data_IF_795338592503
#
_entry.id   IF_795338592503
#
_cell.length_a   1.000
_cell.length_b   1.000
_cell.length_c   1.000
_cell.angle_alpha   90.00
_cell.angle_beta   90.00
_cell.angle_gamma   90.00
#
_symmetry.space_group_name_H-M   'P 1'
#
loop_
_entity.id
_entity.type
_entity.pdbx_description
1 polymer ?
#
# COMPACT_ATOMS: atom_id res chain seq x y z
N UNK A 1 -19.28 17.08 -12.60
CA UNK A 1 -18.73 16.66 -13.97
C UNK A 1 -19.25 14.97 -13.12
N UNK A 2 -20.33 14.28 -14.14
CA UNK A 2 -20.45 13.33 -13.55
C UNK A 2 -19.66 11.97 -14.58
N UNK A 3 -18.63 11.35 -13.89
CA UNK A 3 -17.92 10.00 -14.62
C UNK A 3 -18.87 9.25 -14.51
N UNK A 4 -19.09 8.86 -16.00
CA UNK A 4 -19.28 7.74 -16.47
C UNK A 4 -18.17 6.60 -16.86
N UNK A 5 -18.26 5.63 -16.49
CA UNK A 5 -17.27 4.77 -16.85
C UNK A 5 -17.49 4.37 -17.76
N UNK A 6 -16.21 5.02 -18.85
CA UNK A 6 -16.27 4.79 -20.49
C UNK A 6 -15.16 4.00 -20.95
N UNK A 7 -15.71 3.54 -21.83
CA UNK A 7 -14.71 2.04 -22.05
C UNK A 7 -13.44 2.45 -22.49
N UNK A 8 -13.09 3.86 -22.91
CA UNK A 8 -11.93 4.62 -23.41
C UNK A 8 -11.38 4.52 -21.99
N UNK A 9 -11.49 5.14 -20.80
CA UNK A 9 -11.08 4.87 -19.46
C UNK A 9 -10.96 4.05 -19.10
N UNK A 10 -11.52 3.16 -19.43
CA UNK A 10 -10.76 1.10 -18.49
C UNK A 10 -10.18 1.14 -19.69
N UNK A 11 -10.05 1.17 -20.61
CA UNK A 11 -8.49 0.73 -21.81
C UNK A 11 -7.41 1.83 -20.93
N UNK A 12 -7.57 2.55 -20.52
CA UNK A 12 -6.21 3.58 -20.34
C UNK A 12 -5.54 2.89 -18.97
N UNK A 13 -6.90 2.69 -18.00
CA UNK A 13 -6.97 2.24 -16.59
C UNK A 13 -6.20 0.21 -17.30
N UNK A 14 -6.23 -0.36 -18.22
CA UNK A 14 -5.89 -1.65 -18.27
C UNK A 14 -4.45 -1.29 -19.12
N UNK A 15 -4.22 -0.77 -19.91
CA UNK A 15 -3.00 -0.18 -20.10
C UNK A 15 -1.96 -0.24 -18.68
N UNK A 16 -2.47 0.63 -18.21
CA UNK A 16 -1.82 1.11 -17.11
C UNK A 16 -1.59 -0.19 -15.95
N UNK A 17 -2.31 -0.90 -15.71
CA UNK A 17 -2.44 -2.22 -15.05
C UNK A 17 -1.55 -3.25 -15.54
N UNK A 18 -1.35 -3.59 -17.24
CA UNK A 18 -0.50 -4.32 -17.61
C UNK A 18 0.89 -4.05 -17.61
N UNK A 19 1.14 -2.67 -17.28
CA UNK A 19 2.28 -2.18 -17.40
C UNK A 19 3.15 -2.32 -15.90
N UNK A 20 2.16 -2.57 -14.56
CA UNK A 20 2.98 -2.48 -13.73
C UNK A 20 2.74 -3.74 -13.55
N UNK A 21 2.38 -4.85 -14.02
CA UNK A 21 2.24 -6.16 -13.80
C UNK A 21 3.42 -6.71 -14.53
N UNK A 22 3.99 -6.10 -15.36
CA UNK A 22 5.48 -6.65 -16.73
C UNK A 22 6.48 -5.83 -16.13
N UNK A 23 6.36 -4.76 -15.09
CA UNK A 23 7.57 -3.51 -14.80
C UNK A 23 8.45 -4.30 -13.68
N UNK A 24 9.91 -4.11 -14.80
CA UNK A 24 10.87 -5.33 -14.22
C UNK A 24 11.56 -3.63 -12.91
N UNK A 25 11.69 -4.36 -11.68
CA UNK A 25 12.45 -3.55 -10.91
C UNK A 25 13.94 -3.59 -10.74
N UNK A 26 14.58 -2.61 -10.10
CA UNK A 26 16.21 -2.89 -10.68
C UNK A 26 16.52 -4.02 -10.35
N UNK A 27 15.84 -4.35 -8.68
CA UNK A 27 16.46 -5.95 -8.56
C UNK A 27 16.26 -7.05 -9.48
N UNK A 28 15.20 -6.64 -10.85
CA UNK A 28 15.50 -7.54 -12.12
C UNK A 28 14.14 -8.68 -11.30
N UNK A 29 13.59 -8.47 -10.52
CA UNK A 29 12.34 -8.72 -10.23
C UNK A 29 11.19 -8.42 -10.90
N UNK A 30 10.18 -9.50 -11.31
CA UNK A 30 8.76 -9.03 -11.77
C UNK A 30 7.79 -8.96 -10.82
N UNK A 31 6.57 -8.51 -10.86
CA UNK A 31 5.29 -8.71 -9.96
C UNK A 31 5.52 -10.31 -10.13
N UNK A 32 4.83 -10.93 -11.45
CA UNK A 32 4.95 -12.41 -11.25
C UNK A 32 6.10 -13.63 -10.24
N UNK A 33 6.81 -13.06 -9.95
CA UNK A 33 8.35 -13.51 -9.18
C UNK A 33 7.86 -13.12 -7.44
N UNK A 34 7.52 -12.18 -7.11
CA UNK A 34 6.78 -11.15 -6.22
C UNK A 34 5.55 -12.10 -5.54
N UNK A 35 4.67 -12.01 -6.54
CA UNK A 35 3.30 -11.94 -6.18
C UNK A 35 2.79 -13.35 -5.31
N UNK A 36 1.60 -12.85 -4.68
CA UNK A 36 1.11 -14.17 -3.77
C UNK A 36 0.24 -14.97 -4.86
N UNK A 37 0.63 -16.13 -5.02
CA UNK A 37 0.11 -17.12 -6.05
C UNK A 37 -1.12 -18.12 -5.18
N UNK A 38 -2.39 -17.76 -6.22
CA UNK A 38 -3.44 -18.67 -5.51
C UNK A 38 -4.07 -19.56 -6.76
N UNK A 39 -4.50 -20.72 -6.03
CA UNK A 39 -4.71 -21.71 -6.84
C UNK A 39 -5.99 -21.74 -7.52
N UNK A 40 -6.51 -21.72 -8.82
CA UNK A 40 -7.90 -21.59 -9.56
C UNK A 40 -8.35 -22.51 -9.04
N UNK A 41 -9.91 -22.00 -8.68
CA UNK A 41 -10.96 -22.85 -8.02
C UNK A 41 -11.17 -24.32 -8.85
N UNK A 42 -11.73 -25.12 -8.32
CA UNK A 42 -12.26 -26.11 -9.68
C UNK A 42 -13.80 -25.88 -9.62
N UNK A 43 -14.27 -26.16 -11.13
CA UNK A 43 -15.48 -26.19 -10.85
C UNK A 43 -16.72 -27.01 -9.62
N UNK A 44 -17.44 -26.23 -9.12
CA UNK A 44 -18.36 -27.05 -8.40
C UNK A 44 -18.96 -28.09 -9.10
N UNK A 45 -18.92 -28.46 -10.44
CA UNK A 45 -19.53 -29.75 -10.78
C UNK A 45 -18.67 -31.06 -10.89
N UNK A 46 -17.39 -31.12 -10.23
CA UNK A 46 -16.50 -31.84 -10.52
C UNK A 46 -16.70 -33.01 -9.22
N UNK A 47 -16.77 -34.36 -9.82
CA UNK A 47 -17.45 -35.49 -9.06
C UNK A 47 -16.03 -35.17 -7.54
N UNK A 48 -16.98 -35.87 -6.58
CA UNK A 48 -15.99 -35.86 -5.51
C UNK A 48 -14.44 -36.76 -5.24
N UNK A 49 -14.30 -37.78 -6.03
CA UNK A 49 -13.55 -38.64 -6.24
C UNK A 49 -12.35 -38.15 -7.54
N UNK A 50 -12.85 -37.01 -8.02
CA UNK A 50 -11.66 -36.42 -8.77
C UNK A 50 -11.20 -35.33 -8.55
N UNK A 51 -11.44 -34.47 -7.36
CA UNK A 51 -11.32 -33.04 -7.10
C UNK A 51 -9.88 -32.72 -6.50
N UNK A 52 -9.15 -33.94 -5.85
CA UNK A 52 -7.60 -34.25 -5.11
C UNK A 52 -7.33 -33.91 -6.54
N UNK A 53 -7.48 -35.11 -7.72
CA UNK A 53 -6.68 -35.02 -9.02
C UNK A 53 -6.68 -33.59 -9.87
N UNK A 54 -7.89 -32.83 -9.43
CA UNK A 54 -8.36 -31.69 -10.30
C UNK A 54 -7.53 -30.50 -9.37
N UNK A 55 -7.44 -30.56 -8.12
CA UNK A 55 -6.58 -29.54 -7.42
C UNK A 55 -4.98 -29.82 -7.36
N UNK A 56 -4.66 -31.09 -7.90
CA UNK A 56 -3.24 -31.65 -7.45
C UNK A 56 -2.45 -30.62 -8.94
N UNK A 57 -3.75 -30.84 -9.97
CA UNK A 57 -3.08 -30.42 -11.51
C UNK A 57 -3.87 -28.56 -11.62
N UNK A 58 -4.13 -28.03 -10.82
CA UNK A 58 -4.50 -26.50 -10.78
C UNK A 58 -3.44 -25.84 -10.79
N UNK A 59 -3.71 -24.85 -11.65
CA UNK A 59 -2.58 -23.96 -12.15
C UNK A 59 -2.40 -22.76 -11.22
N UNK A 60 -1.39 -21.91 -10.53
CA UNK A 60 -1.18 -21.30 -9.95
C UNK A 60 -0.97 -20.37 -10.32
N UNK A 61 -1.88 -19.10 -10.05
CA UNK A 61 -1.71 -17.35 -10.60
C UNK A 61 -1.75 -16.29 -9.67
N UNK A 62 -1.39 -15.22 -10.12
CA UNK A 62 -0.64 -14.46 -8.99
C UNK A 62 -2.31 -13.26 -8.97
N UNK A 63 -2.18 -13.41 -7.91
CA UNK A 63 -3.62 -12.57 -6.95
C UNK A 63 -3.56 -11.01 -7.11
N UNK A 64 -3.63 -11.11 -8.51
CA UNK A 64 -4.04 -9.51 -8.78
C UNK A 64 -5.59 -9.49 -8.58
N UNK A 65 -6.17 -8.29 -7.75
CA UNK A 65 -8.21 -8.61 -8.11
C UNK A 65 -8.04 -6.93 -8.72
N UNK A 66 -8.56 -7.24 -9.72
CA UNK A 66 -9.28 -6.15 -10.99
C UNK A 66 -10.35 -6.47 -10.93
N UNK A 67 -10.98 -5.75 -11.54
CA UNK A 67 -12.04 -5.88 -12.72
C UNK A 67 -11.90 -6.45 -14.05
N UNK A 68 -11.05 -6.50 -14.43
CA UNK A 68 -10.38 -7.33 -15.59
C UNK A 68 -10.97 -8.72 -15.65
N UNK A 69 -11.00 -8.94 -14.32
CA UNK A 69 -11.09 -10.66 -14.36
C UNK A 69 -12.46 -10.93 -14.50
N UNK A 70 -13.16 -10.49 -14.64
CA UNK A 70 -15.12 -10.98 -15.43
C UNK A 70 -14.52 -11.25 -16.97
N UNK A 71 -13.72 -10.32 -17.77
CA UNK A 71 -13.34 -10.46 -18.77
C UNK A 71 -12.48 -12.02 -19.10
N UNK A 72 -11.45 -11.36 -18.89
CA UNK A 72 -9.80 -12.20 -18.86
C UNK A 72 -10.16 -13.83 -18.18
N UNK A 73 -9.69 -15.10 -19.80
CA UNK A 73 -9.93 -15.66 -19.16
C UNK A 73 -8.31 -16.82 -19.01
N UNK A 74 -7.19 -16.27 -19.59
CA UNK A 74 -5.55 -16.69 -19.79
C UNK A 74 -5.04 -15.08 -19.39
N UNK A 75 -3.80 -15.18 -19.30
CA UNK A 75 -3.24 -13.82 -18.62
C UNK A 75 -2.16 -13.75 -20.31
N UNK A 76 -2.85 -14.06 -21.07
CA UNK A 76 -2.29 -13.59 -22.55
C UNK A 76 -2.95 -12.73 -23.80
N UNK A 77 -1.73 -12.07 -24.21
CA UNK A 77 -1.81 -10.62 -25.11
C UNK A 77 -3.30 -10.67 -26.35
N UNK A 78 -4.08 -11.77 -26.19
CA UNK A 78 -5.46 -11.89 -26.34
C UNK A 78 -6.52 -11.21 -25.49
N UNK A 79 -6.23 -10.50 -24.21
CA UNK A 79 -6.83 -10.24 -23.57
C UNK A 79 -7.63 -8.37 -24.13
N UNK A 80 -5.92 -7.93 -24.37
CA UNK A 80 -5.93 -6.20 -25.15
C UNK A 80 -7.36 -6.32 -25.98
N UNK A 81 -7.18 -6.93 -26.95
CA UNK A 81 -8.30 -6.66 -27.62
C UNK A 81 -9.52 -6.97 -27.67
N UNK A 82 -10.36 -7.55 -26.94
CA UNK A 82 -10.97 -7.72 -25.72
C UNK A 82 -11.86 -6.65 -25.46
N UNK A 83 -10.71 -6.04 -24.11
CA UNK A 83 -10.97 -4.89 -23.67
C UNK A 83 -10.87 -3.93 -24.44
N UNK A 84 -10.66 -3.75 -25.46
CA UNK A 84 -10.52 -2.69 -26.69
C UNK A 84 -11.67 -2.86 -27.25
N UNK A 85 -12.35 -3.60 -26.94
CA UNK A 85 -13.80 -3.83 -28.12
C UNK A 85 -15.07 -4.12 -27.15
N UNK A 86 -14.89 -3.73 -25.62
CA UNK A 86 -15.83 -3.55 -24.69
C UNK A 86 -16.88 -2.19 -25.03
N UNK A 87 -18.07 -2.13 -25.22
CA UNK A 87 -18.83 -1.02 -25.13
C UNK A 87 -19.43 -0.30 -23.83
N UNK A 88 -19.70 0.84 -23.83
CA UNK A 88 -20.00 1.50 -22.25
C UNK A 88 -21.33 0.14 -21.70
N UNK A 89 -22.19 -0.49 -22.69
CA UNK A 89 -23.57 -1.65 -22.08
C UNK A 89 -22.54 -2.50 -21.21
N UNK A 90 -21.71 -3.51 -21.96
CA UNK A 90 -21.34 -4.56 -21.56
C UNK A 90 -20.11 -4.17 -20.50
N UNK A 91 -19.97 -3.21 -19.75
CA UNK A 91 -19.07 -2.82 -18.88
C UNK A 91 -20.00 -2.36 -17.90
N UNK A 92 -21.55 -1.53 -18.40
CA UNK A 92 -22.18 -1.36 -16.92
C UNK A 92 -23.07 -2.67 -16.50
N UNK A 93 -23.57 -3.76 -17.33
CA UNK A 93 -24.17 -5.08 -16.82
C UNK A 93 -23.07 -5.60 -16.55
N UNK A 94 -21.92 -5.83 -16.53
CA UNK A 94 -21.17 -7.04 -15.80
C UNK A 94 -20.76 -6.27 -14.26
N UNK A 95 -20.82 -4.61 -14.28
CA UNK A 95 -20.78 -3.70 -13.01
C UNK A 95 -22.25 -4.02 -12.20
N UNK A 96 -23.37 -4.64 -12.81
CA UNK A 96 -24.43 -4.49 -12.06
C UNK A 96 -24.27 -5.36 -11.25
N UNK A 97 -23.97 -6.87 -11.50
CA UNK A 97 -24.42 -8.06 -11.35
C UNK A 97 -23.59 -7.78 -9.53
N UNK A 98 -24.06 -8.31 -8.57
CA UNK A 98 -23.04 -7.98 -7.21
C UNK A 98 -22.31 -9.18 -7.29
N UNK A 99 -22.34 -10.44 -8.12
CA UNK A 99 -21.74 -11.66 -7.75
C UNK A 99 -20.74 -11.94 -9.47
N UNK A 100 -20.42 -11.51 -9.53
CA UNK A 100 -19.42 -11.85 -11.23
C UNK A 100 -18.87 -12.86 -10.83
N UNK A 101 -18.57 -13.84 -12.10
CA UNK A 101 -17.89 -15.16 -11.74
C UNK A 101 -16.40 -14.48 -12.89
N UNK A 102 -15.47 -14.92 -11.75
CA UNK A 102 -14.05 -14.49 -12.41
C UNK A 102 -13.60 -15.47 -13.02
N UNK A 103 -13.54 -15.18 -14.73
CA UNK A 103 -13.09 -16.52 -15.37
C UNK A 103 -11.82 -16.71 -15.68
N UNK A 104 -10.89 -16.06 -14.99
CA UNK A 104 -9.12 -16.62 -14.59
C UNK A 104 -9.16 -17.49 -13.46
N UNK A 105 -9.84 -17.01 -11.92
CA UNK A 105 -9.80 -17.86 -10.65
C UNK A 105 -11.32 -18.72 -11.09
N UNK A 106 -12.13 -18.82 -11.69
CA UNK A 106 -12.90 -19.72 -11.82
C UNK A 106 -14.05 -19.50 -10.38
N UNK A 107 -14.13 -18.15 -9.71
CA UNK A 107 -14.96 -18.08 -8.38
C UNK A 107 -15.82 -17.26 -8.73
N UNK A 108 -17.11 -17.34 -7.95
CA UNK A 108 -17.39 -15.97 -7.44
C UNK A 108 -16.19 -14.81 -7.10
N UNK A 109 -16.85 -13.45 -8.10
CA UNK A 109 -15.33 -12.04 -7.53
C UNK A 109 -16.75 -11.60 -7.80
N UNK A 110 -16.20 -10.08 -6.59
CA UNK A 110 -17.25 -9.11 -6.52
C UNK A 110 -16.02 -7.98 -6.79
N UNK A 111 -16.74 -7.16 -8.10
CA UNK A 111 -16.00 -6.00 -8.56
C UNK A 111 -16.10 -5.06 -7.63
N UNK A 112 -14.61 -4.63 -6.95
CA UNK A 112 -14.65 -3.16 -6.33
C UNK A 112 -14.32 -1.71 -7.06
N UNK A 113 -15.63 -1.19 -6.94
CA UNK A 113 -16.35 -0.42 -7.45
C UNK A 113 -16.26 0.54 -6.03
N UNK A 114 -15.55 1.73 -5.97
CA UNK A 114 -16.26 2.67 -5.40
C UNK A 114 -17.33 3.80 -5.57
N UNK A 115 -18.01 4.82 -4.86
CA UNK A 115 -19.09 5.58 -5.40
C UNK A 115 -19.96 5.11 -6.36
N UNK A 116 -20.32 3.87 -6.08
CA UNK A 116 -21.89 3.34 -7.30
C UNK A 116 -22.74 4.64 -7.32
N UNK A 117 -23.00 4.70 -8.80
CA UNK A 117 -24.70 5.92 -9.10
C UNK A 117 -25.19 4.91 -9.98
N UNK A 118 -26.60 5.30 -9.44
CA UNK A 118 -28.17 4.63 -9.57
C UNK A 118 -28.71 5.60 -10.34
N UNK A 119 -29.65 5.06 -11.51
CA UNK A 119 -31.06 5.89 -12.05
C UNK A 119 -31.74 5.45 -11.23
N UNK A 120 -33.00 6.54 -11.75
CA UNK A 120 -34.30 6.38 -10.43
C UNK A 120 -34.97 5.06 -10.73
N UNK A 121 -34.40 3.95 -11.97
CA UNK A 121 -35.02 2.86 -11.65
C UNK A 121 -33.96 1.49 -10.89
N UNK A 122 -33.09 1.98 -9.99
CA UNK A 122 -32.12 1.26 -9.47
C UNK A 122 -31.09 0.57 -10.48
N UNK A 123 -31.09 0.56 -11.77
CA UNK A 123 -29.96 0.28 -12.64
C UNK A 123 -28.87 1.37 -12.57
N UNK A 124 -27.43 0.66 -12.14
CA UNK A 124 -25.95 0.51 -12.42
C UNK A 124 -25.98 2.28 -13.30
N UNK A 125 -25.48 3.09 -12.97
CA UNK A 125 -25.25 4.15 -14.29
C UNK A 125 -23.95 4.36 -14.45
N UNK A 126 -23.23 4.34 -13.02
CA UNK A 126 -21.88 4.71 -13.18
C UNK A 126 -21.07 3.73 -11.65
N UNK A 127 -19.62 4.10 -11.19
CA UNK A 127 -19.13 4.44 -10.86
C UNK A 127 -17.82 5.88 -10.94
N UNK A 128 -17.19 6.03 -9.52
CA UNK A 128 -16.54 7.50 -9.62
C UNK A 128 -14.99 6.58 -9.18
N UNK A 129 -15.18 5.76 -8.97
CA UNK A 129 -13.66 4.83 -8.46
C UNK A 129 -13.58 3.34 -9.13
N UNK A 130 -12.35 2.76 -9.66
CA UNK A 130 -11.95 1.62 -9.15
C UNK A 130 -10.86 1.35 -8.87
N UNK A 131 -10.68 0.28 -7.60
CA UNK A 131 -9.64 -0.25 -7.13
C UNK A 131 -9.26 -1.72 -7.63
N UNK A 132 -8.16 -1.47 -7.89
CA UNK A 132 -6.84 -2.50 -8.33
C UNK A 132 -6.12 -2.54 -7.13
N UNK A 133 -5.69 -4.09 -6.73
CA UNK A 133 -5.37 -4.67 -5.80
C UNK A 133 -4.47 -5.70 -5.83
N UNK A 134 -3.47 -5.54 -5.60
CA UNK A 134 -2.10 -6.64 -6.18
C UNK A 134 -1.94 -7.28 -4.99
N UNK A 135 -1.53 -8.67 -4.46
CA UNK A 135 -1.13 -9.16 -3.45
C UNK A 135 0.45 -9.51 -3.82
N UNK A 136 1.20 -9.04 -2.41
CA UNK A 136 2.19 -9.68 -3.07
C UNK A 136 2.69 -10.70 -1.59
N UNK A 137 3.53 -11.88 -2.05
CA UNK A 137 3.52 -12.57 -0.69
C UNK A 137 4.88 -11.70 0.58
N UNK A 138 4.65 -11.79 0.99
CA UNK A 138 5.81 -11.03 2.15
C UNK A 138 6.32 -12.61 2.16
N UNK A 139 7.71 -12.78 2.19
CA UNK A 139 9.03 -13.89 3.15
C UNK A 139 9.45 -13.01 3.64
N UNK A 140 9.56 -13.43 5.54
CA UNK A 140 9.90 -13.02 6.28
C UNK A 140 11.85 -12.42 6.16
N UNK A 141 12.46 -13.72 4.77
CA UNK A 141 14.04 -13.34 4.90
C UNK A 141 14.01 -12.50 3.61
N UNK A 142 13.22 -11.86 3.26
CA UNK A 142 13.04 -11.02 1.67
C UNK A 142 12.64 -9.58 2.11
N UNK A 143 13.52 -8.80 2.72
CA UNK A 143 13.78 -7.42 3.18
C UNK A 143 14.20 -6.91 2.35
N UNK A 144 14.00 -7.03 1.27
CA UNK A 144 14.74 -5.60 0.49
C UNK A 144 14.24 -5.49 -1.06
N UNK A 145 13.62 -6.58 -1.96
CA UNK A 145 13.10 -6.76 -3.13
C UNK A 145 11.82 -6.22 -2.90
N UNK A 146 10.85 -6.54 -2.03
CA UNK A 146 9.71 -5.99 -2.15
C UNK A 146 9.68 -4.37 -1.91
N UNK A 147 10.34 -3.89 -1.05
CA UNK A 147 10.31 -2.48 -1.16
C UNK A 147 11.03 -1.81 -2.42
N UNK A 148 11.46 -2.27 -2.74
CA UNK A 148 12.50 -1.68 -4.21
C UNK A 148 11.23 -1.43 -5.52
N UNK A 149 10.39 -2.81 -5.52
CA UNK A 149 9.76 -2.88 -6.54
C UNK A 149 8.44 -1.85 -6.53
N UNK A 150 7.88 -1.86 -4.96
CA UNK A 150 7.22 -0.94 -4.71
C UNK A 150 7.36 0.12 -5.04
N UNK A 151 8.30 0.43 -4.85
CA UNK A 151 9.26 2.48 -5.16
C UNK A 151 9.19 2.52 -6.37
N UNK A 152 9.75 1.54 -7.01
CA UNK A 152 9.52 1.30 -8.54
C UNK A 152 8.33 1.49 -9.16
N UNK A 153 7.27 0.91 -8.92
CA UNK A 153 5.87 0.94 -8.90
C UNK A 153 5.59 2.29 -8.72
N UNK A 154 5.29 2.83 -7.58
CA UNK A 154 5.57 4.40 -7.59
C UNK A 154 6.21 5.35 -8.38
N UNK A 155 7.26 5.26 -9.08
CA UNK A 155 7.54 6.23 -9.80
C UNK A 155 7.13 5.72 -11.12
N UNK A 156 6.80 4.28 -11.33
CA UNK A 156 6.02 3.76 -12.75
C UNK A 156 4.95 5.25 -13.07
N UNK A 157 4.16 4.47 -11.66
CA UNK A 157 2.73 5.41 -11.92
C UNK A 157 2.71 7.18 -11.97
N UNK A 158 3.44 7.46 -10.96
CA UNK A 158 3.31 9.09 -10.97
C UNK A 158 4.28 9.48 -12.58
N UNK A 159 4.95 8.73 -13.13
CA UNK A 159 5.61 9.38 -14.20
C UNK A 159 4.71 9.05 -15.25
N UNK A 160 3.98 7.98 -15.03
CA UNK A 160 2.87 7.29 -16.28
C UNK A 160 1.92 8.79 -17.10
N UNK A 161 2.10 9.21 -17.97
CA UNK A 161 1.26 10.15 -19.06
C UNK A 161 0.29 9.21 -19.60
N UNK A 162 -1.12 9.44 -18.93
CA UNK A 162 -2.56 8.77 -19.70
C UNK A 162 -2.60 9.52 -21.26
N UNK A 163 -1.63 10.03 -21.51
CA UNK A 163 -1.73 11.33 -23.10
C UNK A 163 -3.08 11.79 -23.11
N UNK A 164 -3.39 12.03 -24.45
CA UNK A 164 -4.98 12.35 -24.82
C UNK A 164 -6.37 11.67 -24.19
N UNK A 165 -5.78 10.17 -23.98
CA UNK A 165 -7.03 9.56 -24.00
C UNK A 165 -7.69 9.38 -22.18
N UNK A 166 -7.48 10.39 -20.91
CA UNK A 166 -7.90 10.45 -19.95
C UNK A 166 -7.51 11.82 -19.43
N UNK A 167 -7.89 12.54 -19.40
CA UNK A 167 -7.38 14.10 -19.23
C UNK A 167 -8.45 14.15 -17.06
N UNK A 168 -8.95 13.30 -17.24
CA UNK A 168 -10.11 13.18 -15.77
C UNK A 168 -9.38 12.09 -15.04
N UNK A 169 -8.48 11.63 -15.34
CA UNK A 169 -8.39 10.30 -14.47
C UNK A 169 -7.08 10.41 -13.26
N UNK A 170 -7.70 10.35 -11.92
CA UNK A 170 -6.46 10.50 -10.50
C UNK A 170 -6.25 9.24 -10.09
N UNK A 171 -4.78 8.91 -10.23
CA UNK A 171 -4.71 7.86 -9.75
C UNK A 171 -4.17 7.75 -8.39
N UNK A 172 -4.43 7.02 -7.29
CA UNK A 172 -3.69 7.20 -6.15
C UNK A 172 -3.27 5.58 -6.03
N UNK A 173 -1.96 5.28 -5.47
CA UNK A 173 -1.44 4.08 -4.24
C UNK A 173 -1.43 4.00 -3.85
N UNK A 174 -1.32 3.08 -3.20
CA UNK A 174 -1.51 2.75 -1.06
C UNK A 174 -0.41 1.21 -1.28
N UNK A 175 0.87 1.65 -0.41
CA UNK A 175 1.22 0.51 -0.06
C UNK A 175 2.14 0.64 1.07
N UNK A 176 2.36 -0.49 1.91
CA UNK A 176 2.53 -0.63 3.20
C UNK A 176 3.92 -0.15 3.35
N UNK A 177 5.05 -0.61 2.26
CA UNK A 177 6.54 0.20 2.69
C UNK A 177 5.97 1.92 2.22
N UNK A 178 5.72 2.20 1.33
CA UNK A 178 5.80 3.46 0.84
C UNK A 178 4.86 4.60 1.76
N UNK A 179 4.13 3.78 2.37
CA UNK A 179 3.25 4.64 3.78
C UNK A 179 4.27 4.60 4.64
N UNK A 180 4.98 3.75 5.01
CA UNK A 180 6.29 3.48 5.71
C UNK A 180 7.00 4.81 5.65
N UNK A 181 7.77 4.83 4.46
CA UNK A 181 8.37 5.71 4.02
C UNK A 181 8.43 6.87 4.23
N UNK A 182 6.77 7.56 3.76
CA UNK A 182 6.55 8.62 3.99
C UNK A 182 6.35 9.03 5.39
N UNK A 183 5.71 8.16 6.24
CA UNK A 183 5.72 8.66 7.26
C UNK A 183 6.83 8.67 7.84
N UNK A 184 7.68 7.58 7.58
CA UNK A 184 9.61 8.73 8.33
C UNK A 184 9.78 9.58 7.90
N UNK A 185 9.68 10.02 6.98
CA UNK A 185 10.29 11.29 6.00
C UNK A 185 9.32 12.76 6.78
N UNK A 186 7.98 12.29 7.20
CA UNK A 186 7.03 13.29 7.54
C UNK A 186 7.96 13.40 9.07
N UNK A 187 8.14 12.43 9.83
CA UNK A 187 8.59 12.13 11.68
C UNK A 187 9.90 13.06 11.17
N UNK A 188 10.77 12.61 10.07
CA UNK A 188 12.34 13.47 10.31
C UNK A 188 12.50 15.00 10.14
N UNK A 189 11.21 15.40 9.38
CA UNK A 189 10.66 16.84 8.98
C UNK A 189 10.45 17.51 10.64
N UNK A 190 9.98 16.89 11.34
CA UNK A 190 8.99 17.68 12.31
C UNK A 190 10.29 17.50 13.33
N UNK A 191 10.70 16.63 13.81
CA UNK A 191 12.10 16.53 14.07
C UNK A 191 13.26 17.55 14.41
N UNK A 192 13.34 18.40 13.08
CA UNK A 192 14.15 19.81 12.64
C UNK A 192 13.55 20.78 14.01
N UNK A 193 12.34 21.36 14.01
CA UNK A 193 11.34 21.87 14.50
C UNK A 193 11.37 21.49 16.69
N UNK A 194 10.84 20.43 16.61
CA UNK A 194 11.54 20.16 18.19
C UNK A 194 12.77 20.49 18.59
N UNK A 195 14.26 20.27 17.69
CA UNK A 195 15.42 20.33 17.82
C UNK A 195 15.45 21.86 18.38
N UNK A 196 14.87 22.72 17.16
CA UNK A 196 14.66 24.11 17.72
C UNK A 196 14.24 24.75 18.83
N UNK A 197 12.56 23.71 18.74
CA UNK A 197 11.88 24.32 20.24
C UNK A 197 12.89 24.06 21.71
N UNK A 198 13.73 22.82 21.89
CA UNK A 198 14.02 22.66 23.15
C UNK A 198 15.42 23.67 23.04
N UNK A 199 16.24 23.96 21.94
CA UNK A 199 16.85 25.49 22.14
C UNK A 199 16.77 26.84 22.39
N UNK A 200 15.63 26.92 21.77
CA UNK A 200 15.13 28.05 22.72
C UNK A 200 14.57 27.83 23.91
N UNK A 201 14.18 27.09 24.47
CA UNK A 201 13.49 26.48 26.32
C UNK A 201 15.70 26.46 26.55
N UNK A 202 16.33 25.85 26.36
CA UNK A 202 17.69 26.17 27.15
C UNK A 202 17.81 27.67 27.44
N UNK A 203 18.16 27.81 25.84
CA UNK A 203 18.65 29.94 25.93
C UNK A 203 18.00 30.07 26.80
N UNK A 204 16.67 29.68 27.29
CA UNK A 204 15.69 30.43 28.40
C UNK A 204 16.43 30.31 29.75
N UNK A 205 16.30 29.01 29.90
CA UNK A 205 16.70 28.93 31.51
C UNK A 205 18.02 29.30 31.52
N UNK A 206 19.25 28.92 30.85
CA UNK A 206 20.67 29.61 30.80
C UNK A 206 20.20 31.55 31.28
N UNK A 207 19.74 32.20 30.81
CA UNK A 207 19.63 33.54 30.86
C UNK A 207 18.82 33.77 32.10
N UNK A 208 17.67 32.98 32.53
CA UNK A 208 16.99 33.40 33.67
C UNK A 208 17.49 32.89 35.48
N UNK A 209 18.37 31.98 34.93
CA UNK A 209 19.05 31.34 36.02
C UNK A 209 21.04 31.85 36.22
N UNK A 210 20.90 32.08 34.98
CA UNK A 210 22.54 33.09 34.57
C UNK A 210 22.35 34.20 35.43
N UNK A 211 22.74 34.83 36.71
CA UNK A 211 23.08 36.17 37.08
C UNK A 211 24.28 36.39 36.36
N UNK A 212 24.38 37.15 35.42
CA UNK A 212 25.60 37.55 34.51
C UNK A 212 26.47 38.88 36.19
N UNK A 213 26.90 38.52 36.97
CA UNK A 213 27.80 38.91 37.98
C UNK A 213 29.03 38.80 37.75
N UNK A 214 29.62 39.87 37.56
CA UNK A 214 31.26 39.68 37.07
C UNK A 214 31.93 39.27 37.64
N UNK A 215 31.80 38.62 39.47
CA UNK A 215 32.42 37.84 40.21
C UNK A 215 31.78 36.34 40.69
N UNK A 216 30.60 36.30 40.17
CA UNK A 216 30.34 34.72 40.36
C UNK A 216 29.73 34.40 38.85
N UNK A 217 30.34 33.90 38.02
CA UNK A 217 29.24 33.13 36.76
C UNK A 217 28.32 32.13 37.38
N UNK A 218 27.03 31.90 37.91
CA UNK A 218 26.14 30.68 38.41
C UNK A 218 25.80 30.13 37.13
N UNK A 219 26.27 30.27 35.60
CA UNK A 219 25.91 29.87 34.56
C UNK A 219 26.58 27.91 34.64
N UNK A 220 27.29 27.89 34.96
CA UNK A 220 27.92 26.38 35.18
C UNK A 220 26.52 25.36 35.87
N UNK A 221 26.06 26.14 37.08
CA UNK A 221 24.70 25.55 37.40
C UNK A 221 23.62 25.19 36.25
N UNK A 222 23.04 25.93 35.71
CA UNK A 222 22.18 25.84 34.51
C UNK A 222 22.74 25.16 33.39
N UNK A 223 23.69 24.26 33.11
CA UNK A 223 24.31 23.50 32.11
C UNK A 223 24.25 21.89 32.97
N UNK A 224 24.74 21.82 33.95
CA UNK A 224 24.85 20.88 34.75
C UNK A 224 23.20 20.26 34.91
N UNK A 225 22.49 21.13 35.48
CA UNK A 225 20.89 21.05 35.40
C UNK A 225 20.58 20.16 33.93
N UNK A 226 20.68 20.99 32.67
CA UNK A 226 20.36 20.68 31.67
C UNK A 226 20.73 18.82 31.81
N UNK A 227 21.99 18.79 31.66
CA UNK A 227 22.71 17.64 31.53
C UNK A 227 22.37 16.66 32.36
N UNK A 228 22.03 16.99 33.37
CA UNK A 228 21.30 16.11 34.27
C UNK A 228 20.10 15.44 33.70
N UNK A 229 19.23 16.37 33.40
CA UNK A 229 17.67 16.32 32.52
C UNK A 229 18.25 15.38 31.52
N UNK A 230 18.83 15.25 30.45
CA UNK A 230 19.05 14.78 29.35
C UNK A 230 19.54 13.56 29.59
N UNK A 231 20.62 13.71 30.41
CA UNK A 231 21.18 11.93 30.84
C UNK A 231 20.06 10.98 31.87
N UNK A 232 19.12 11.87 32.40
CA UNK A 232 17.58 11.41 33.08
C UNK A 232 16.79 10.66 31.59
N UNK A 233 16.37 11.31 30.57
CA UNK A 233 16.08 10.81 29.41
C UNK A 233 16.74 9.69 28.58
N UNK A 234 17.61 9.77 28.45
CA UNK A 234 18.35 9.08 27.94
C UNK A 234 18.43 7.43 28.67
N UNK A 235 18.54 7.65 30.06
CA UNK A 235 18.80 6.25 30.76
C UNK A 235 17.59 5.61 30.62
N UNK A 236 16.33 6.65 30.88
CA UNK A 236 15.20 5.78 30.71
C UNK A 236 15.14 5.14 29.33
N UNK A 237 15.57 5.93 27.81
CA UNK A 237 14.82 5.14 26.95
C UNK A 237 15.62 4.21 26.53
N UNK A 238 16.94 4.24 27.54
CA UNK A 238 17.95 2.61 27.14
C UNK A 238 17.51 1.47 27.91
N UNK A 239 16.97 1.84 29.31
CA UNK A 239 16.69 0.99 30.13
C UNK A 239 15.44 0.51 29.58
N UNK A 240 14.01 1.30 28.73
CA UNK A 240 12.79 0.44 28.08
C UNK A 240 13.30 -0.03 27.03
N UNK A 241 14.20 0.13 26.60
CA UNK A 241 14.94 -0.52 24.87
C UNK A 241 15.56 -1.68 25.54
N UNK A 242 16.18 -2.09 26.60
CA UNK A 242 16.74 -3.22 27.07
C UNK A 242 15.79 -4.42 27.37
N UNK A 243 14.56 -3.51 28.22
CA UNK A 243 13.25 -4.46 28.61
C UNK A 243 12.25 -4.78 27.75
N UNK A 244 12.52 -4.07 26.74
CA UNK A 244 11.70 -4.68 25.31
C UNK A 244 12.38 -5.53 24.32
N UNK A 245 13.57 -5.64 24.31
CA UNK A 245 14.64 -6.25 23.38
C UNK A 245 15.15 -7.78 24.14
N UNK A 246 14.73 -7.55 25.58
CA UNK A 246 14.51 -8.97 26.49
C UNK A 246 13.31 -9.71 26.03
N UNK A 247 12.49 -9.21 26.73
CA UNK A 247 10.84 -9.42 26.27
C UNK A 247 10.55 -10.12 24.56
N UNK A 248 11.18 -9.36 23.22
CA UNK A 248 11.28 -9.90 22.14
C UNK A 248 11.87 -11.32 21.93
N UNK A 249 12.70 -11.33 22.63
CA UNK A 249 13.88 -12.54 22.51
C UNK A 249 13.11 -14.00 23.21
N UNK A 250 12.29 -13.99 23.82
CA UNK A 250 10.96 -14.77 24.33
C UNK A 250 10.20 -14.99 23.67
N UNK A 251 10.21 -15.92 22.57
CA UNK A 251 9.31 -16.33 21.81
C UNK A 251 7.52 -16.36 22.06
N UNK A 252 6.94 -14.75 21.80
CA UNK A 252 5.39 -14.95 21.96
C UNK A 252 5.18 -14.17 21.20
N UNK A 253 5.46 -14.18 19.66
CA UNK A 253 4.15 -13.16 18.71
C UNK A 253 2.52 -13.10 19.35
N UNK A 254 2.09 -11.89 18.55
CA UNK A 254 2.53 -10.57 18.28
C UNK A 254 1.46 -9.76 18.86
N UNK A 255 1.52 -8.94 20.28
CA UNK A 255 0.09 -7.48 20.57
C UNK A 255 1.16 -6.43 21.26
N UNK A 256 2.45 -6.16 20.86
CA UNK A 256 3.48 -5.26 21.35
C UNK A 256 3.31 -4.03 20.05
N UNK A 257 3.16 -5.05 18.93
CA UNK A 257 3.29 -3.69 17.78
C UNK A 257 2.14 -2.46 17.66
N UNK A 258 0.91 -2.91 18.73
CA UNK A 258 0.25 -1.31 18.46
C UNK A 258 0.29 -0.48 19.87
N UNK A 259 1.57 -0.67 20.51
CA UNK A 259 2.36 0.27 21.52
C UNK A 259 2.38 1.63 21.15
N UNK A 260 3.16 1.19 19.75
CA UNK A 260 4.14 2.58 19.20
C UNK A 260 3.02 3.17 18.43
N UNK A 261 1.86 3.05 18.12
CA UNK A 261 0.79 3.84 17.52
C UNK A 261 -0.07 5.03 18.27
N UNK A 262 0.41 5.25 19.70
CA UNK A 262 -0.20 6.07 20.41
C UNK A 262 0.59 7.46 20.65
N UNK A 263 1.56 7.48 20.10
CA UNK A 263 2.40 8.75 20.21
C UNK A 263 2.91 9.35 18.98
#
# INVERSE_FOLDING_TARGET
MFFTCSAKELNAVYKLHSSIINLKAPSNETFKDLCFKERVTVPISTPPSEICRALANAEWLCSAKSIFEIWTSDESSKEASIIAQLTDEDILDALSQDLAISKLFRRPFRPIIGSKMFNDNGTLKGAKALLLSYSIKTNSSDKNGIPIWEKSVKEHVFNYSFGDESSNLSVTLFSSSIFRAEFQNGMENDVQLFIFGYLIVFVYIIFNLGEMNTLEHKFYLAVVGIACVGMGYASSVGIFQTVVCICNSYEFYPTLHAAWYWY
#
